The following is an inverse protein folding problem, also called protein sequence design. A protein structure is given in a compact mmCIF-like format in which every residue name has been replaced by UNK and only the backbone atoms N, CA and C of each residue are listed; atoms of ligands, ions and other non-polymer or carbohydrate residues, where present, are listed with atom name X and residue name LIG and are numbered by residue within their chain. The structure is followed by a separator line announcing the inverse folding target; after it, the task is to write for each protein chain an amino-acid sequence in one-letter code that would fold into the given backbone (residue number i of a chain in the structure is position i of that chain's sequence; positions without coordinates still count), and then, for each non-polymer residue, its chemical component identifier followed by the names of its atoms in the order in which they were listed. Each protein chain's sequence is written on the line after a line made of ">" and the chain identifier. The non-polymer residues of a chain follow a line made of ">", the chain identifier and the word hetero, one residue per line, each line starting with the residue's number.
data_IF_412858706056
#
_entry.id   IF_412858706056
#
_cell.length_a   1.000
_cell.length_b   1.000
_cell.length_c   1.000
_cell.angle_alpha   90.00
_cell.angle_beta   90.00
_cell.angle_gamma   90.00
#
_symmetry.space_group_name_H-M   'P 1'
#
loop_
_entity.id
_entity.type
_entity.pdbx_description
1 polymer ?
#
# COMPACT_ATOMS: atom_id res chain seq x y z
N UNK A 1 -13.70 5.62 12.82
CA UNK A 1 -14.75 4.81 12.43
C UNK A 1 -15.38 4.21 13.45
N UNK A 2 -16.64 3.61 13.58
CA UNK A 2 -16.78 3.30 14.87
C UNK A 2 -16.99 1.55 14.60
N UNK A 3 -16.29 0.71 15.30
CA UNK A 3 -16.25 -0.37 14.92
C UNK A 3 -17.94 -1.07 16.06
N UNK A 4 -17.89 -0.87 16.79
CA UNK A 4 -19.83 -1.15 17.07
C UNK A 4 -20.26 -1.85 16.07
N UNK A 5 -20.47 -0.92 14.79
CA UNK A 5 -21.41 -1.21 13.54
C UNK A 5 -20.86 -2.48 13.07
N UNK A 6 -19.52 -3.07 13.13
CA UNK A 6 -19.25 -4.29 12.83
C UNK A 6 -19.25 -5.73 14.05
N UNK A 7 -20.29 -5.13 14.43
CA UNK A 7 -20.39 -6.72 15.83
C UNK A 7 -21.13 -7.58 14.80
N UNK A 8 -20.54 -8.97 14.82
CA UNK A 8 -21.51 -9.81 13.93
C UNK A 8 -20.69 -9.74 12.55
N UNK A 9 -19.92 -8.84 12.11
CA UNK A 9 -18.88 -9.18 10.56
C UNK A 9 -17.96 -10.49 10.92
N UNK A 10 -17.96 -11.33 10.20
CA UNK A 10 -17.05 -12.41 10.12
C UNK A 10 -16.23 -12.16 9.14
N UNK A 11 -16.41 -11.34 7.96
CA UNK A 11 -15.89 -11.90 7.06
C UNK A 11 -14.16 -11.10 6.45
N UNK A 12 -13.38 -11.24 7.93
CA UNK A 12 -12.12 -10.69 7.80
C UNK A 12 -11.01 -10.92 6.89
N UNK A 13 -11.65 -12.17 6.28
CA UNK A 13 -10.30 -12.31 4.85
C UNK A 13 -10.63 -11.77 3.76
N UNK A 14 -12.00 -10.65 3.12
CA UNK A 14 -12.07 -10.13 2.58
C UNK A 14 -11.70 -8.52 2.49
N UNK A 15 -12.11 -8.14 4.01
CA UNK A 15 -11.14 -7.01 4.35
C UNK A 15 -11.85 -6.85 5.91
N UNK A 16 -10.75 -5.82 6.00
CA UNK A 16 -11.05 -5.17 7.80
C UNK A 16 -10.85 -3.78 7.91
N UNK A 17 -11.62 -3.32 9.09
CA UNK A 17 -11.56 -1.76 9.11
C UNK A 17 -10.25 -1.07 9.72
N UNK A 18 -10.33 -0.23 9.32
CA UNK A 18 -8.98 0.25 9.59
C UNK A 18 -8.83 1.11 10.99
N UNK A 19 -7.35 0.12 11.63
CA UNK A 19 -7.10 0.88 12.78
C UNK A 19 -6.82 2.06 13.45
N UNK A 20 -7.08 2.36 14.36
CA UNK A 20 -7.08 4.08 14.73
C UNK A 20 -5.80 4.64 14.64
N UNK A 21 -4.78 3.11 14.75
CA UNK A 21 -2.76 4.07 14.50
C UNK A 21 -3.05 4.52 13.07
N UNK A 22 -3.41 3.68 12.49
CA UNK A 22 -3.49 3.74 10.33
C UNK A 22 -4.12 5.10 10.31
N UNK A 23 -5.70 5.25 10.57
CA UNK A 23 -6.29 6.06 10.48
C UNK A 23 -5.45 7.23 10.84
N UNK A 24 -4.56 7.50 11.64
CA UNK A 24 -3.86 8.35 12.42
C UNK A 24 -2.73 8.76 11.65
N UNK A 25 -1.81 8.18 11.19
CA UNK A 25 -1.01 8.10 10.50
C UNK A 25 -1.04 8.37 8.96
N UNK A 26 -2.38 8.20 8.57
CA UNK A 26 -3.07 8.51 7.32
C UNK A 26 -2.93 10.09 6.69
N UNK A 27 -3.59 9.98 8.48
CA UNK A 27 -4.26 12.32 8.19
C UNK A 27 -3.11 12.92 7.31
N UNK A 28 -1.54 13.17 7.56
CA UNK A 28 -0.87 13.61 6.98
C UNK A 28 -0.89 13.92 5.45
N UNK A 29 -1.41 12.76 4.96
CA UNK A 29 -1.20 12.11 3.98
C UNK A 29 -2.28 12.45 3.06
N UNK A 30 -3.26 12.44 3.46
CA UNK A 30 -4.32 12.82 2.32
C UNK A 30 -5.08 13.92 1.59
N UNK A 31 -3.62 15.28 2.47
CA UNK A 31 -3.82 16.60 1.72
C UNK A 31 -2.82 16.41 0.52
N UNK A 32 -1.99 15.38 0.04
CA UNK A 32 -1.40 15.19 -0.72
C UNK A 32 -1.83 14.98 -2.08
N UNK A 33 -1.84 15.96 -2.64
CA UNK A 33 -2.65 15.89 -3.99
C UNK A 33 -1.68 15.48 -5.75
N UNK A 34 -0.40 15.66 -5.37
CA UNK A 34 0.67 15.67 -7.08
C UNK A 34 0.37 14.22 -6.69
N UNK A 35 0.89 13.51 -8.41
CA UNK A 35 1.00 12.52 -8.72
C UNK A 35 2.95 12.63 -8.51
N UNK A 36 2.93 11.08 -7.72
CA UNK A 36 4.70 10.80 -6.97
C UNK A 36 5.51 10.78 -8.48
N UNK A 37 4.86 10.26 -9.78
CA UNK A 37 5.88 10.06 -10.91
C UNK A 37 5.90 11.34 -11.43
N UNK A 38 5.25 12.28 -11.17
CA UNK A 38 5.46 13.63 -11.88
C UNK A 38 6.94 14.06 -11.70
N UNK A 39 7.77 15.10 -12.56
CA UNK A 39 9.04 15.74 -12.35
C UNK A 39 9.09 17.24 -11.75
N UNK A 40 7.71 17.75 -11.15
CA UNK A 40 7.96 18.74 -10.48
C UNK A 40 7.74 18.78 -8.57
N UNK A 41 8.05 20.15 -8.32
CA UNK A 41 8.08 20.59 -6.97
C UNK A 41 6.89 19.78 -5.81
N UNK A 42 5.90 19.55 -6.08
CA UNK A 42 4.30 19.19 -5.57
C UNK A 42 4.48 17.89 -5.67
N UNK A 43 5.03 17.25 -6.09
CA UNK A 43 5.53 15.65 -6.06
C UNK A 43 6.38 15.10 -4.94
N UNK A 44 6.71 15.74 -4.47
CA UNK A 44 8.09 15.54 -3.91
C UNK A 44 8.13 15.19 -2.49
N UNK A 45 6.76 15.24 -2.10
CA UNK A 45 6.33 14.96 -0.71
C UNK A 45 5.35 13.55 -0.48
N UNK A 46 5.03 13.42 -1.72
CA UNK A 46 4.21 12.21 -2.55
C UNK A 46 5.12 11.13 -2.93
N UNK A 47 6.72 11.60 -3.33
CA UNK A 47 7.51 10.52 -3.66
C UNK A 47 7.97 10.05 -2.24
N UNK A 48 8.49 11.28 -1.54
CA UNK A 48 8.99 10.58 -0.08
C UNK A 48 8.26 9.72 0.84
N UNK A 49 6.26 10.40 0.31
CA UNK A 49 5.74 9.64 1.70
C UNK A 49 5.89 7.88 0.94
N UNK A 50 6.04 7.68 -0.06
CA UNK A 50 5.77 6.63 -0.82
C UNK A 50 7.07 5.29 -0.55
N UNK A 51 8.41 6.37 -0.70
CA UNK A 51 9.50 5.37 -0.28
C UNK A 51 9.88 5.19 0.91
N UNK A 52 9.14 5.47 1.97
CA UNK A 52 9.46 5.52 3.22
C UNK A 52 7.93 4.46 3.27
N UNK A 53 7.29 4.55 3.37
CA UNK A 53 5.94 3.27 3.11
C UNK A 53 6.85 2.32 2.48
N UNK A 54 7.50 2.00 1.70
CA UNK A 54 8.49 0.98 0.26
C UNK A 54 9.42 0.32 1.99
N UNK A 55 10.31 1.40 2.26
CA UNK A 55 10.96 1.03 3.67
C UNK A 55 10.71 0.61 4.02
N UNK A 56 9.49 1.08 4.92
CA UNK A 56 9.16 0.33 6.34
C UNK A 56 8.27 -1.07 6.18
N UNK A 57 7.75 -1.53 5.14
CA UNK A 57 7.46 -2.63 4.35
C UNK A 57 8.88 -3.84 4.31
N UNK A 58 8.99 -2.93 3.57
CA UNK A 58 10.76 -4.24 3.73
C UNK A 58 11.67 -4.23 4.46
N UNK A 59 11.13 -3.27 6.30
CA UNK A 59 12.49 -3.62 6.98
C UNK A 59 11.30 -4.86 7.45
N UNK A 60 10.01 -4.82 7.93
CA UNK A 60 9.38 -5.38 8.44
C UNK A 60 9.38 -7.07 7.91
N UNK A 61 9.55 -7.23 6.56
CA UNK A 61 9.30 -8.57 5.86
C UNK A 61 11.01 -9.09 5.33
N UNK A 62 11.92 -8.22 6.37
CA UNK A 62 13.65 -8.45 6.35
C UNK A 62 14.19 -8.33 5.02
N UNK A 63 13.61 -7.72 4.10
CA UNK A 63 14.06 -6.98 2.65
C UNK A 63 14.17 -5.90 2.30
N UNK A 64 14.53 -5.81 0.62
CA UNK A 64 15.33 -4.20 0.30
C UNK A 64 14.27 -4.03 -0.43
N UNK A 65 13.92 -2.01 -0.47
CA UNK A 65 12.54 -1.50 -0.98
C UNK A 65 12.62 -1.98 -1.92
N UNK A 66 13.54 -2.30 -2.87
CA UNK A 66 13.66 -2.45 -4.04
C UNK A 66 12.77 -3.98 -5.22
N UNK A 67 12.42 -4.57 -3.77
CA UNK A 67 11.42 -5.89 -4.01
C UNK A 67 10.30 -5.71 -3.76
N UNK A 68 9.46 -4.44 -3.12
CA UNK A 68 8.69 -3.98 -2.88
C UNK A 68 7.66 -3.19 -3.84
N UNK A 69 6.79 -3.78 -4.32
CA UNK A 69 6.08 -3.15 -5.68
C UNK A 69 4.37 -3.19 -5.59
N UNK A 70 3.97 -1.61 -5.40
CA UNK A 70 2.85 -1.60 -4.93
C UNK A 70 1.61 -1.54 -5.91
N UNK A 71 0.80 -2.29 -5.84
CA UNK A 71 -0.63 -2.64 -6.56
C UNK A 71 -1.89 -1.72 -5.95
N UNK A 72 -2.83 -1.75 -7.05
CA UNK A 72 -4.61 -1.40 -6.99
C UNK A 72 -5.23 -2.47 -5.91
N UNK A 73 -4.85 -3.70 -5.49
CA UNK A 73 -5.20 -4.59 -5.15
C UNK A 73 -4.89 -6.12 -5.40
N UNK A 74 -5.26 -7.29 -4.94
CA UNK A 74 -5.18 -8.60 -4.63
C UNK A 74 -4.89 -8.99 -6.12
N UNK A 75 -6.31 -8.54 -7.03
CA UNK A 75 -6.23 -8.94 -8.12
C UNK A 75 -4.98 -8.59 -9.20
N UNK A 76 -4.62 -7.18 -9.50
CA UNK A 76 -3.48 -6.93 -9.83
C UNK A 76 -2.58 -7.79 -9.36
N UNK A 77 -2.36 -7.61 -8.22
CA UNK A 77 -0.96 -8.32 -7.26
C UNK A 77 -0.22 -9.86 -7.55
N UNK A 78 -2.10 -10.57 -7.88
CA UNK A 78 -1.75 -12.39 -8.29
C UNK A 78 -1.29 -12.35 -10.09
N UNK A 79 -2.56 -11.47 -10.36
CA UNK A 79 -1.93 -11.39 -12.12
C UNK A 79 -0.96 -11.65 -11.93
N UNK A 80 0.26 -9.53 -11.64
CA UNK A 80 1.33 -9.65 -12.34
C UNK A 80 2.82 -10.53 -11.55
N UNK A 81 2.50 -11.49 -10.36
CA UNK A 81 3.40 -12.66 -10.14
C UNK A 81 3.08 -13.52 -10.75
N UNK A 82 1.77 -14.31 -11.25
CA UNK A 82 1.72 -15.49 -12.00
C UNK A 82 2.24 -14.64 -13.74
N UNK A 83 1.57 -14.08 -13.87
CA UNK A 83 2.52 -13.90 -15.02
C UNK A 83 3.96 -13.58 -15.75
N UNK A 84 4.35 -12.78 -13.98
CA UNK A 84 5.70 -12.40 -14.26
C UNK A 84 6.34 -13.56 -13.96
N UNK A 85 6.22 -14.83 -13.56
CA UNK A 85 7.06 -16.05 -13.53
C UNK A 85 6.50 -16.68 -14.64
N UNK A 86 5.48 -16.60 -15.05
CA UNK A 86 5.42 -17.85 -16.67
C UNK A 86 6.17 -16.91 -17.61
N UNK A 87 6.27 -16.28 -18.12
CA UNK A 87 6.64 -15.18 -18.60
C UNK A 87 8.57 -15.34 -18.50
N UNK A 88 8.87 -15.59 -17.26
CA UNK A 88 10.06 -15.80 -17.04
C UNK A 88 10.58 -16.94 -17.30
N UNK A 89 9.59 -17.72 -17.37
CA UNK A 89 10.27 -19.61 -17.70
C UNK A 89 9.79 -19.77 -18.69
N UNK A 90 9.67 -19.30 -20.02
CA UNK A 90 9.06 -19.66 -21.02
C UNK A 90 10.22 -19.35 -21.92
#
# INVERSE_FOLDING_TARGET
>A
MDQQHLQGYFDYNATTPLSEGVVLSMQPTISLFANPSSPNRYSINSRATISQARANIADLLVTSPERIFFTSGGSEANNWAIKGVLFKHL
#
